data_IF_947840108616
#
_entry.id   IF_947840108616
#
_cell.length_a   1.000
_cell.length_b   1.000
_cell.length_c   1.000
_cell.angle_alpha   90.00
_cell.angle_beta   90.00
_cell.angle_gamma   90.00
#
_symmetry.space_group_name_H-M   'P 1'
#
loop_
_entity.id
_entity.type
_entity.pdbx_description
1 polymer ?
#
# COMPACT_ATOMS: atom_id res chain seq x y z
N UNK A 1 -5.82 -7.79 -0.33
CA UNK A 1 -6.02 -6.36 -0.35
C UNK A 1 -6.66 -5.59 0.73
N UNK A 2 -7.62 -6.17 1.60
CA UNK A 2 -8.72 -6.04 2.89
C UNK A 2 -7.72 -5.85 3.70
N UNK A 3 -6.45 -6.88 4.04
CA UNK A 3 -5.84 -7.00 4.84
C UNK A 3 -4.21 -6.04 5.29
N UNK A 4 -4.17 -4.85 4.19
CA UNK A 4 -3.69 -4.16 4.01
C UNK A 4 -4.20 -2.93 4.19
N UNK A 5 -4.47 -3.00 5.88
CA UNK A 5 -5.00 -2.18 6.60
C UNK A 5 -4.01 -0.83 6.68
N UNK A 6 -4.10 0.06 6.55
CA UNK A 6 -3.33 1.51 6.86
C UNK A 6 -4.45 2.46 7.64
N UNK A 7 -3.55 2.89 9.19
CA UNK A 7 -4.35 3.66 10.62
C UNK A 7 -5.41 2.42 11.11
N UNK A 8 -4.59 1.68 10.86
CA UNK A 8 -5.55 0.88 12.04
C UNK A 8 -7.27 0.11 11.76
N UNK A 9 -7.41 0.55 10.31
CA UNK A 9 -8.85 0.42 10.05
C UNK A 9 -9.19 0.12 8.23
N UNK A 10 -8.22 1.42 7.78
CA UNK A 10 -8.89 1.35 7.09
C UNK A 10 -8.45 0.54 5.58
N UNK A 11 -8.98 0.20 4.40
CA UNK A 11 -8.19 -0.85 3.30
C UNK A 11 -8.40 -0.28 2.15
N UNK A 12 -7.73 0.76 1.58
CA UNK A 12 -7.85 2.09 0.80
C UNK A 12 -7.40 1.10 -0.46
N UNK A 13 -6.32 0.30 -0.52
CA UNK A 13 -6.22 -0.06 -1.55
C UNK A 13 -7.32 -0.95 -2.13
N UNK A 14 -8.24 -1.58 -1.52
CA UNK A 14 -8.71 -2.52 -1.62
C UNK A 14 -10.32 -1.89 -2.54
N UNK A 15 -10.38 -0.78 -1.83
CA UNK A 15 -11.63 0.24 -2.37
C UNK A 15 -10.39 0.74 -4.17
N UNK A 16 -9.91 1.07 -4.14
CA UNK A 16 -9.12 1.65 -5.45
C UNK A 16 -8.98 0.66 -6.21
N UNK A 17 -8.95 -1.03 -5.95
CA UNK A 17 -8.86 -2.36 -7.07
C UNK A 17 -10.71 -2.79 -7.13
N UNK A 18 -11.38 -2.25 -6.90
CA UNK A 18 -12.80 -2.52 -7.02
C UNK A 18 -13.16 -1.33 -8.23
N UNK A 19 -12.43 0.03 -7.70
CA UNK A 19 -12.68 1.08 -9.00
C UNK A 19 -12.14 0.61 -10.12
N UNK A 20 -10.63 -0.20 -10.22
CA UNK A 20 -9.96 -0.18 -11.12
C UNK A 20 -10.34 -1.31 -12.27
N UNK A 21 -11.18 -2.16 -11.54
CA UNK A 21 -11.94 -3.40 -12.01
C UNK A 21 -13.04 -3.31 -13.11
N UNK A 22 -13.53 -1.76 -12.69
CA UNK A 22 -14.63 -1.57 -13.86
C UNK A 22 -16.20 -1.98 -13.51
N UNK A 23 -16.77 -1.80 -14.89
CA UNK A 23 -18.04 -2.42 -14.40
C UNK A 23 -18.21 -3.94 -14.43
N UNK A 24 -19.87 -4.01 -14.86
CA UNK A 24 -19.88 -5.96 -14.62
C UNK A 24 -19.80 -6.98 -13.78
N UNK A 25 -18.76 -8.05 -14.25
CA UNK A 25 -18.23 -9.27 -13.66
C UNK A 25 -17.39 -8.67 -12.49
N UNK A 26 -16.65 -8.29 -13.01
CA UNK A 26 -15.58 -8.16 -12.94
C UNK A 26 -15.55 -7.20 -11.62
N UNK A 27 -16.14 -6.29 -11.28
CA UNK A 27 -16.24 -5.37 -10.40
C UNK A 27 -17.17 -6.02 -9.20
N UNK A 28 -18.11 -6.89 -10.08
CA UNK A 28 -18.89 -7.85 -8.42
C UNK A 28 -18.11 -8.81 -7.95
N UNK A 29 -17.12 -9.36 -8.63
CA UNK A 29 -15.84 -9.94 -7.80
C UNK A 29 -15.29 -9.52 -7.09
N UNK A 30 -14.73 -8.64 -7.86
CA UNK A 30 -13.47 -7.76 -6.73
C UNK A 30 -14.82 -6.74 -5.31
N UNK A 31 -15.65 -6.66 -5.36
CA UNK A 31 -16.12 -6.14 -4.33
C UNK A 31 -16.68 -7.08 -3.69
N UNK A 32 -17.35 -8.33 -4.15
CA UNK A 32 -17.40 -9.70 -3.41
C UNK A 32 -16.42 -9.65 -2.68
N UNK A 33 -14.79 -9.73 -3.20
CA UNK A 33 -13.96 -10.13 -2.50
C UNK A 33 -13.31 -9.39 -1.40
N UNK A 34 -13.12 -8.02 -1.94
CA UNK A 34 -13.21 -6.93 -0.76
C UNK A 34 -14.09 -6.89 0.69
N UNK A 35 -15.28 -6.60 0.19
CA UNK A 35 -16.38 -6.92 1.28
C UNK A 35 -15.94 -8.33 2.17
N UNK A 36 -15.62 -9.52 1.67
CA UNK A 36 -15.56 -10.57 2.31
C UNK A 36 -14.13 -10.58 3.26
N UNK A 37 -13.03 -9.80 2.61
CA UNK A 37 -11.82 -9.41 3.63
C UNK A 37 -11.84 -8.65 4.95
N UNK A 38 -12.75 -7.48 4.20
CA UNK A 38 -12.96 -6.63 5.37
C UNK A 38 -14.05 -7.54 6.67
N UNK A 39 -14.75 -8.28 6.26
CA UNK A 39 -15.53 -8.40 7.31
C UNK A 39 -14.50 -9.63 8.53
N UNK A 40 -14.07 -10.30 7.59
CA UNK A 40 -12.93 -11.34 8.29
C UNK A 40 -11.68 -10.22 8.84
N UNK A 41 -11.60 -9.75 8.54
CA UNK A 41 -9.75 -8.68 9.32
C UNK A 41 -9.79 -7.79 9.29
N UNK A 42 -11.25 -6.64 9.47
CA UNK A 42 -11.27 -6.09 10.00
C UNK A 42 -12.22 -6.13 10.80
N UNK A 43 -12.28 -4.57 12.44
CA UNK A 43 -13.49 -4.26 13.07
C UNK A 43 -14.71 -4.04 12.12
N UNK A 44 -15.64 -4.52 12.36
CA UNK A 44 -17.26 -4.80 12.22
C UNK A 44 -17.53 -3.15 11.64
N UNK A 45 -17.26 -2.01 12.61
CA UNK A 45 -17.41 -0.93 12.25
C UNK A 45 -16.69 -0.36 10.85
N UNK A 46 -15.31 -0.77 10.45
CA UNK A 46 -14.77 -0.29 9.30
C UNK A 46 -14.72 -1.20 8.35
N UNK A 47 -15.18 -2.24 8.83
CA UNK A 47 -15.92 -3.86 7.52
C UNK A 47 -17.06 -2.91 6.88
N UNK A 48 -17.87 -2.15 7.61
CA UNK A 48 -19.01 -1.90 7.38
C UNK A 48 -18.69 -0.14 6.76
N UNK A 49 -17.80 -0.08 7.16
CA UNK A 49 -17.70 1.54 6.00
C UNK A 49 -17.14 1.11 5.08
N UNK A 50 -15.79 -0.10 4.50
CA UNK A 50 -15.26 -0.34 3.53
C UNK A 50 -16.21 -0.84 2.28
N UNK A 51 -16.97 -1.59 3.26
CA UNK A 51 -18.37 -2.39 2.35
C UNK A 51 -19.53 -1.01 1.88
N UNK A 52 -20.07 -0.08 2.30
CA UNK A 52 -20.63 0.96 2.13
C UNK A 52 -19.76 1.65 1.07
N UNK A 53 -18.26 2.14 1.29
CA UNK A 53 -17.91 2.79 0.24
C UNK A 53 -17.21 1.78 -1.11
N UNK A 54 -16.92 0.56 -1.05
CA UNK A 54 -16.89 -0.17 -1.94
C UNK A 54 -18.24 -0.46 -2.91
N UNK A 55 -19.25 -0.38 -2.04
CA UNK A 55 -20.52 -0.44 -2.93
C UNK A 55 -21.11 0.63 -3.54
N UNK A 56 -20.65 2.09 -3.44
CA UNK A 56 -20.77 3.54 -3.71
C UNK A 56 -19.55 3.51 -4.93
N UNK A 57 -18.37 3.10 -4.70
CA UNK A 57 -17.58 2.84 -5.74
C UNK A 57 -18.07 1.89 -6.96
N UNK A 58 -18.35 0.75 -6.94
CA UNK A 58 -18.76 0.23 -8.18
C UNK A 58 -20.30 0.42 -8.41
N UNK A 59 -21.33 0.96 -7.66
CA UNK A 59 -23.09 1.33 -8.48
C UNK A 59 -22.14 3.13 -9.53
N UNK A 60 -21.19 3.66 -8.72
CA UNK A 60 -20.56 4.85 -9.44
C UNK A 60 -20.04 4.83 -10.66
N UNK A 61 -18.96 3.55 -10.76
CA UNK A 61 -18.79 2.68 -11.72
C UNK A 61 -19.41 2.12 -13.15
N UNK A 62 -20.37 1.89 -12.53
CA UNK A 62 -21.78 1.43 -13.58
C UNK A 62 -22.51 2.36 -13.97
N UNK A 63 -22.47 3.19 -13.10
CA UNK A 63 -23.54 4.72 -13.64
C UNK A 63 -22.73 5.46 -14.89
N UNK A 64 -21.30 5.75 -14.34
CA UNK A 64 -20.73 6.48 -15.43
C UNK A 64 -19.44 5.71 -16.61
N UNK A 65 -19.75 4.36 -16.48
CA UNK A 65 -19.01 3.34 -17.39
C UNK A 65 -18.92 4.10 -19.08
N UNK A 66 -20.24 4.65 -19.52
CA UNK A 66 -20.74 4.84 -21.00
C UNK A 66 -20.16 6.41 -21.00
N UNK A 67 -19.75 7.39 -19.96
CA UNK A 67 -19.58 8.24 -20.32
C UNK A 67 -18.28 8.96 -20.55
N UNK A 68 -17.86 9.47 -21.74
CA UNK A 68 -16.70 10.39 -22.10
C UNK A 68 -15.68 10.33 -21.15
N UNK A 69 -16.13 11.14 -19.92
CA UNK A 69 -15.29 10.97 -18.98
C UNK A 69 -15.07 10.20 -17.88
N UNK A 70 -15.39 9.17 -18.36
CA UNK A 70 -14.94 7.69 -17.68
C UNK A 70 -13.20 7.65 -18.11
N UNK A 71 -13.27 7.99 -19.46
CA UNK A 71 -12.30 7.55 -20.29
C UNK A 71 -10.88 8.66 -19.95
N UNK A 72 -11.15 9.53 -19.03
CA UNK A 72 -9.83 10.23 -18.75
C UNK A 72 -8.85 9.69 -17.65
N UNK A 73 -7.94 9.94 -17.41
CA UNK A 73 -6.99 9.22 -16.90
C UNK A 73 -7.32 9.48 -14.81
N UNK A 74 -7.98 11.13 -14.94
CA UNK A 74 -7.76 11.42 -13.35
C UNK A 74 -9.19 10.81 -13.40
N UNK A 75 -10.30 10.70 -14.08
CA UNK A 75 -11.73 10.80 -13.34
C UNK A 75 -11.72 9.52 -12.32
N UNK A 76 -11.32 8.15 -13.07
CA UNK A 76 -11.12 7.07 -12.03
C UNK A 76 -11.05 7.39 -10.63
N UNK A 77 -9.77 7.77 -10.34
CA UNK A 77 -9.06 8.12 -8.88
C UNK A 77 -9.87 8.82 -8.04
N UNK A 78 -10.13 10.14 -8.94
CA UNK A 78 -11.36 11.00 -8.14
C UNK A 78 -12.48 10.17 -7.81
N UNK A 79 -13.19 9.73 -8.52
CA UNK A 79 -14.27 9.15 -8.31
C UNK A 79 -14.15 8.42 -7.06
N UNK A 80 -13.30 7.61 -6.97
CA UNK A 80 -12.77 6.09 -5.80
C UNK A 80 -12.63 7.27 -4.54
N UNK A 81 -11.93 7.78 -4.85
CA UNK A 81 -11.15 8.81 -3.28
C UNK A 81 -12.90 9.66 -3.25
N UNK A 82 -13.76 10.39 -3.69
CA UNK A 82 -14.53 10.73 -3.74
C UNK A 82 -15.59 10.16 -3.30
N UNK A 83 -15.99 8.94 -3.43
CA UNK A 83 -17.20 8.23 -3.34
C UNK A 83 -16.63 7.63 -1.79
N UNK A 84 -15.20 7.39 -1.22
CA UNK A 84 -14.49 6.78 0.21
C UNK A 84 -14.72 8.41 0.85
N UNK A 85 -14.51 9.33 0.59
CA UNK A 85 -14.58 10.72 1.26
C UNK A 85 -16.08 10.59 1.61
N UNK A 86 -17.48 10.77 0.70
CA UNK A 86 -18.53 10.61 1.19
C UNK A 86 -19.08 10.10 2.41
N UNK A 87 -18.35 8.73 2.43
CA UNK A 87 -18.41 7.28 3.88
C UNK A 87 -17.77 7.80 4.83
N UNK A 88 -16.69 9.14 4.68
CA UNK A 88 -15.63 9.08 5.84
C UNK A 88 -15.88 10.25 6.12
N UNK A 89 -16.47 11.66 5.83
CA UNK A 89 -16.63 12.15 6.04
C UNK A 89 -17.24 12.32 7.53
N UNK A 90 -18.34 11.70 7.61
CA UNK A 90 -19.34 11.51 8.77
C UNK A 90 -18.23 11.58 9.99
N UNK A 91 -18.09 10.79 9.62
CA UNK A 91 -16.83 10.00 11.17
C UNK A 91 -15.97 11.12 10.87
N UNK A 92 -15.20 11.57 10.73
CA UNK A 92 -13.85 12.70 10.20
C UNK A 92 -14.90 14.00 11.23
N UNK A 93 -16.26 14.62 10.69
CA UNK A 93 -16.85 15.45 11.55
C UNK A 93 -17.10 15.22 13.02
N UNK A 94 -16.95 13.77 13.36
CA UNK A 94 -17.60 13.23 14.89
C UNK A 94 -16.30 12.99 15.33
N UNK A 95 -15.12 12.28 14.81
CA UNK A 95 -13.74 12.12 15.47
C UNK A 95 -12.75 12.91 15.75
N UNK A 96 -12.76 14.39 14.41
CA UNK A 96 -12.03 15.17 14.62
C UNK A 96 -10.84 15.40 13.98
N UNK A 97 -9.95 16.31 14.01
CA UNK A 97 -8.68 16.37 13.26
C UNK A 97 -7.94 15.30 13.15
N UNK A 98 -7.57 14.85 13.93
CA UNK A 98 -6.97 13.81 13.75
C UNK A 98 -6.89 12.51 12.85
N UNK A 99 -8.27 12.21 12.48
CA UNK A 99 -9.18 11.70 11.75
C UNK A 99 -8.88 11.92 10.42
N UNK A 100 -8.80 13.37 10.40
CA UNK A 100 -8.88 14.13 8.91
C UNK A 100 -8.05 14.14 8.12
N UNK A 101 -6.41 13.70 9.08
CA UNK A 101 -5.56 13.89 8.67
C UNK A 101 -5.26 12.33 7.78
N UNK A 102 -5.76 11.30 8.60
CA UNK A 102 -5.41 9.75 8.35
C UNK A 102 -6.27 9.45 6.77
N UNK A 103 -7.76 10.21 7.06
CA UNK A 103 -8.68 9.52 5.86
C UNK A 103 -8.39 10.85 4.47
N UNK A 104 -7.45 11.58 4.85
CA UNK A 104 -6.49 12.23 3.78
C UNK A 104 -5.46 11.31 2.89
N UNK A 105 -4.60 11.39 3.90
CA UNK A 105 -4.06 9.46 3.42
C UNK A 105 -4.66 8.72 2.94
N UNK A 106 -5.45 8.17 3.03
CA UNK A 106 -6.27 6.86 3.01
C UNK A 106 -7.06 7.25 1.53
N UNK A 107 -7.55 8.68 1.32
CA UNK A 107 -7.86 8.79 -0.16
C UNK A 107 -6.73 9.01 -1.01
N UNK A 108 -5.59 9.49 -1.03
CA UNK A 108 -4.83 9.20 -1.62
C UNK A 108 -4.33 8.20 -1.91
N UNK A 109 -3.78 6.99 -1.01
CA UNK A 109 -4.14 5.85 -1.39
C UNK A 109 -4.95 5.20 -2.42
N UNK A 110 -6.38 5.23 -1.56
CA UNK A 110 -7.04 4.99 -2.79
C UNK A 110 -7.29 5.63 -3.90
N UNK A 111 -6.71 6.55 -4.62
CA UNK A 111 -6.65 6.88 -5.82
C UNK A 111 -5.22 6.67 -6.55
N UNK A 112 -4.11 6.20 -5.41
CA UNK A 112 -3.16 5.54 -6.12
C UNK A 112 -3.56 3.92 -6.55
N UNK A 113 -4.26 3.85 -5.89
CA UNK A 113 -4.79 2.04 -6.05
C UNK A 113 -5.92 1.96 -7.20
N UNK A 114 -6.78 2.93 -7.33
CA UNK A 114 -7.26 2.85 -8.33
C UNK A 114 -6.38 3.16 -10.05
N UNK A 115 -5.33 3.84 -9.59
CA UNK A 115 -4.51 4.18 -11.18
C UNK A 115 -3.98 2.96 -11.18
N UNK A 116 -2.46 2.49 -10.65
CA UNK A 116 -2.04 1.37 -10.50
C UNK A 116 -3.29 -0.21 -10.47
N UNK A 117 -4.16 -0.26 -9.98
CA UNK A 117 -5.23 -1.41 -10.33
C UNK A 117 -5.64 -1.33 -12.39
N UNK A 118 -6.15 0.21 -12.66
CA UNK A 118 -6.16 -0.01 -13.85
C UNK A 118 -4.75 -0.30 -14.68
N UNK A 119 -4.18 0.25 -14.34
CA UNK A 119 -2.99 0.38 -15.32
C UNK A 119 -2.61 -1.45 -15.63
N UNK A 120 -3.12 -2.44 -14.38
CA UNK A 120 -2.76 -3.75 -14.29
C UNK A 120 -3.44 -4.15 -15.00
N UNK A 121 -5.00 -3.78 -14.59
CA UNK A 121 -6.26 -4.63 -14.94
C UNK A 121 -6.20 -4.26 -17.01
N UNK A 122 -5.68 -3.16 -17.18
CA UNK A 122 -5.81 -2.90 -18.78
C UNK A 122 -5.27 -4.10 -19.36
N UNK A 123 -5.82 -4.19 -20.72
CA UNK A 123 -4.77 -5.69 -21.57
C UNK A 123 -4.52 -4.57 -22.68
N UNK A 124 -4.48 -3.20 -22.98
CA UNK A 124 -3.18 -2.54 -23.72
C UNK A 124 -1.83 -2.80 -23.35
N UNK A 125 -0.73 -2.85 -24.04
CA UNK A 125 0.86 -2.91 -23.86
C UNK A 125 0.81 -1.49 -23.49
N UNK A 126 0.50 -0.24 -24.35
CA UNK A 126 0.51 0.85 -24.01
C UNK A 126 0.31 1.63 -22.46
N UNK A 127 -0.52 1.04 -22.34
CA UNK A 127 -1.14 1.66 -20.39
C UNK A 127 -0.20 1.23 -19.40
N UNK A 128 0.24 -0.19 -19.76
CA UNK A 128 1.67 -0.63 -18.77
C UNK A 128 3.14 -0.03 -19.34
N UNK A 129 3.25 0.49 -20.06
CA UNK A 129 4.66 1.26 -20.68
C UNK A 129 4.76 2.87 -19.90
N UNK A 130 3.30 2.98 -19.57
CA UNK A 130 3.22 4.31 -18.81
C UNK A 130 3.07 4.65 -17.37
N UNK A 131 2.74 3.59 -16.87
CA UNK A 131 2.98 3.15 -15.43
C UNK A 131 3.95 1.99 -14.50
N UNK A 132 5.48 1.99 -15.04
CA UNK A 132 6.05 0.73 -14.87
C UNK A 132 6.03 0.74 -13.02
N UNK A 133 5.13 1.47 -12.26
CA UNK A 133 5.41 1.51 -10.88
C UNK A 133 4.55 0.55 -10.61
N UNK A 134 3.34 0.24 -11.63
CA UNK A 134 1.52 -0.51 -11.33
C UNK A 134 1.71 -1.59 -10.47
N UNK A 135 3.00 -2.29 -10.75
CA UNK A 135 3.59 -3.41 -10.14
C UNK A 135 3.79 -4.02 -8.28
N UNK A 136 4.54 -2.35 -8.31
CA UNK A 136 4.94 -2.16 -7.06
C UNK A 136 3.73 -1.58 -5.76
N UNK A 137 2.94 -1.51 -6.20
CA UNK A 137 1.59 -1.35 -5.49
C UNK A 137 0.71 -2.65 -4.91
N UNK A 138 0.92 -3.56 -5.65
CA UNK A 138 0.67 -4.71 -5.90
C UNK A 138 1.18 -5.63 -4.97
N UNK A 139 2.66 -5.61 -5.06
CA UNK A 139 3.41 -6.26 -3.93
C UNK A 139 2.99 -5.51 -2.78
N UNK A 140 3.53 -3.78 -2.19
CA UNK A 140 3.48 -3.25 -1.11
C UNK A 140 2.02 -3.93 -0.79
N UNK A 141 1.06 -3.42 -1.51
CA UNK A 141 -0.23 -4.23 -0.92
C UNK A 141 -0.36 -6.11 -0.36
N UNK A 142 0.55 -6.84 -0.93
CA UNK A 142 0.66 -8.34 -0.47
C UNK A 142 1.92 -7.71 1.43
N UNK A 143 2.66 -7.11 0.61
CA UNK A 143 3.61 -7.00 1.92
C UNK A 143 3.12 -6.50 2.85
N UNK A 144 2.67 -5.36 2.86
CA UNK A 144 1.57 -4.89 4.19
C UNK A 144 0.62 -6.15 4.60
N UNK A 145 0.15 -6.65 4.00
CA UNK A 145 -1.36 -7.81 3.95
C UNK A 145 -0.32 -9.18 4.97
N UNK A 146 1.07 -8.77 4.36
CA UNK A 146 2.07 -9.60 5.31
C UNK A 146 2.36 -9.62 6.49
N UNK A 147 2.39 -8.40 7.19
CA UNK A 147 2.97 -7.98 8.12
C UNK A 147 2.15 -8.00 9.12
N UNK A 148 0.95 -8.19 8.33
CA UNK A 148 -0.46 -7.78 9.32
C UNK A 148 -0.85 -9.37 10.28
N UNK A 149 0.22 -10.26 9.88
CA UNK A 149 0.18 -11.25 10.47
C UNK A 149 1.75 -11.40 11.33
N UNK A 150 1.37 -10.98 12.89
CA UNK A 150 1.94 -11.40 13.66
C UNK A 150 2.12 -12.52 14.54
N UNK A 151 3.03 -13.16 14.43
CA UNK A 151 3.23 -14.60 15.25
C UNK A 151 2.89 -13.89 17.01
N UNK A 152 2.68 -15.01 17.99
CA UNK A 152 2.98 -15.12 19.48
C UNK A 152 4.75 -14.32 19.79
N UNK A 153 5.37 -14.86 19.16
CA UNK A 153 6.68 -14.51 19.38
C UNK A 153 7.00 -13.11 18.64
N UNK A 154 6.10 -12.14 18.15
CA UNK A 154 6.55 -10.88 17.41
C UNK A 154 7.11 -10.76 16.00
N UNK A 155 7.18 -12.06 15.17
CA UNK A 155 7.68 -12.15 14.33
C UNK A 155 6.58 -12.00 13.16
N UNK A 156 6.62 -10.91 12.29
CA UNK A 156 6.13 -10.39 11.19
C UNK A 156 6.78 -10.35 9.78
N UNK A 157 6.16 -12.11 9.59
CA UNK A 157 7.04 -12.52 8.40
C UNK A 157 7.02 -10.99 6.87
N UNK A 158 5.84 -10.51 7.08
CA UNK A 158 5.50 -9.35 5.90
C UNK A 158 7.20 -8.35 6.20
N UNK A 159 7.45 -7.86 7.54
CA UNK A 159 8.60 -7.13 7.27
C UNK A 159 9.75 -7.54 6.61
N UNK A 160 9.92 -9.22 7.25
CA UNK A 160 11.36 -10.18 6.22
C UNK A 160 11.19 -9.63 4.65
N UNK A 161 9.84 -10.15 4.64
CA UNK A 161 9.89 -10.11 2.93
C UNK A 161 9.47 -8.83 2.19
N UNK A 162 9.83 -7.73 2.83
CA UNK A 162 9.96 -6.63 2.20
C UNK A 162 10.81 -5.86 2.29
N UNK A 163 11.94 -5.64 3.35
CA UNK A 163 13.29 -6.08 3.73
C UNK A 163 14.13 -7.16 2.11
N UNK A 164 13.41 -7.96 2.00
CA UNK A 164 14.45 -9.00 0.93
C UNK A 164 14.02 -8.26 -0.33
N UNK A 165 12.71 -7.86 -0.73
CA UNK A 165 12.04 -7.31 -1.71
C UNK A 165 13.05 -5.90 -2.02
N UNK A 166 13.43 -5.19 -1.09
CA UNK A 166 14.18 -3.77 -1.16
C UNK A 166 15.47 -3.93 -1.15
N UNK A 167 16.12 -5.30 -0.67
CA UNK A 167 17.99 -5.51 -1.38
C UNK A 167 17.70 -6.20 -2.34
N UNK A 168 16.62 -6.87 -3.02
CA UNK A 168 16.56 -7.30 -4.00
C UNK A 168 16.64 -6.24 -5.24
N UNK A 169 15.73 -5.38 -5.17
CA UNK A 169 15.49 -3.89 -5.85
C UNK A 169 16.92 -3.39 -6.05
N UNK A 170 17.41 -2.91 -4.90
CA UNK A 170 18.54 -2.27 -4.76
C UNK A 170 19.81 -2.99 -5.78
N UNK A 171 20.41 -4.57 -5.55
CA UNK A 171 20.61 -5.20 -6.26
C UNK A 171 20.84 -5.18 -7.59
N UNK A 172 19.27 -5.44 -8.20
CA UNK A 172 19.02 -5.95 -9.58
C UNK A 172 18.64 -4.53 -10.51
N UNK A 173 18.08 -3.66 -9.91
CA UNK A 173 17.20 -2.67 -11.02
C UNK A 173 17.93 -0.99 -10.82
N UNK A 174 19.02 -0.82 -10.12
CA UNK A 174 19.73 0.27 -9.86
C UNK A 174 18.95 1.74 -9.24
N UNK A 175 19.50 2.51 -8.96
CA UNK A 175 19.30 3.61 -7.83
C UNK A 175 18.19 4.59 -8.42
N UNK A 176 17.71 4.28 -9.92
CA UNK A 176 16.43 5.36 -10.16
C UNK A 176 15.24 4.46 -9.86
N UNK A 177 15.10 3.09 -9.88
CA UNK A 177 13.65 2.28 -9.70
C UNK A 177 14.20 2.19 -7.79
N UNK A 178 15.35 1.57 -7.22
CA UNK A 178 15.53 1.07 -6.09
C UNK A 178 15.19 1.90 -5.04
N UNK A 179 15.54 3.21 -5.02
CA UNK A 179 15.32 4.30 -3.93
C UNK A 179 13.85 4.26 -3.93
N UNK A 180 12.79 4.90 -5.00
CA UNK A 180 11.57 5.31 -5.10
C UNK A 180 10.81 3.91 -4.38
N UNK A 181 11.26 2.45 -4.84
CA UNK A 181 10.47 1.59 -4.39
C UNK A 181 10.74 1.32 -2.98
N UNK A 182 11.89 1.29 -2.65
CA UNK A 182 12.16 0.98 -1.31
C UNK A 182 11.95 1.99 -0.28
N UNK A 183 11.14 3.31 -0.63
CA UNK A 183 10.88 3.87 -0.02
C UNK A 183 9.20 3.87 0.18
N UNK A 184 8.74 3.58 -0.89
CA UNK A 184 7.19 3.19 -0.77
C UNK A 184 6.86 2.23 -0.17
N UNK A 185 8.12 1.04 -0.15
CA UNK A 185 7.75 -0.29 0.49
C UNK A 185 7.76 0.38 2.28
N UNK A 186 8.98 1.34 2.53
CA UNK A 186 9.36 1.46 3.51
C UNK A 186 7.61 2.28 4.52
N UNK A 187 6.98 3.23 3.45
CA UNK A 187 6.28 3.81 3.72
C UNK A 187 4.70 2.92 4.02
N UNK A 188 5.17 2.65 3.34
CA UNK A 188 3.28 1.55 3.73
C UNK A 188 3.80 0.55 4.59
N UNK A 189 4.98 -0.12 5.30
CA UNK A 189 4.91 -0.75 6.16
C UNK A 189 4.84 0.33 7.05
N UNK A 190 4.92 1.31 7.26
CA UNK A 190 4.70 2.75 8.34
C UNK A 190 3.42 2.72 8.54
N UNK A 191 2.87 2.86 7.64
CA UNK A 191 1.40 3.11 7.34
C UNK A 191 0.42 2.07 7.58
N UNK A 192 0.86 0.95 7.76
CA UNK A 192 0.12 -0.04 8.06
C UNK A 192 0.55 -0.70 9.75
N UNK A 193 1.73 -0.25 10.42
CA UNK A 193 1.94 -0.37 11.63
C UNK A 193 1.60 1.11 12.19
N UNK A 194 0.14 1.98 11.49
CA UNK A 194 -0.30 2.91 12.21
C UNK A 194 0.12 4.17 12.25
N UNK A 195 1.10 4.49 11.71
CA UNK A 195 1.74 5.89 10.48
C UNK A 195 2.23 6.63 11.40
N UNK A 196 2.65 6.34 13.06
CA UNK A 196 2.88 7.09 14.13
C UNK A 196 4.82 7.28 13.99
N UNK A 197 5.65 6.77 13.03
CA UNK A 197 7.16 6.92 12.88
C UNK A 197 7.28 6.45 11.83
N UNK A 198 7.98 7.13 10.46
CA UNK A 198 8.57 7.15 9.08
C UNK A 198 9.95 6.34 9.01
N UNK A 199 10.41 5.36 10.46
CA UNK A 199 11.52 4.68 10.09
C UNK A 199 11.68 3.88 9.48
N UNK A 200 10.53 2.61 8.85
CA UNK A 200 11.04 1.75 7.53
C UNK A 200 10.80 2.53 6.46
N UNK A 201 10.52 3.61 6.10
CA UNK A 201 10.64 4.21 4.78
C UNK A 201 12.02 5.15 5.02
N UNK A 202 12.63 5.42 6.10
CA UNK A 202 13.62 6.18 6.39
C UNK A 202 14.92 4.89 6.00
N UNK A 203 14.71 3.99 6.89
CA UNK A 203 15.73 2.73 7.31
C UNK A 203 15.60 1.94 5.61
N UNK A 204 14.89 1.72 4.92
CA UNK A 204 14.84 0.88 3.71
C UNK A 204 15.69 2.02 2.32
N UNK A 205 15.05 3.23 2.28
CA UNK A 205 15.49 4.26 1.40
C UNK A 205 17.00 4.54 1.90
N UNK A 206 17.51 4.44 2.67
CA UNK A 206 18.84 4.83 3.53
C UNK A 206 19.38 3.50 2.65
N UNK A 207 19.08 2.48 3.22
CA UNK A 207 19.79 1.00 2.61
C UNK A 207 19.84 0.90 1.57
N UNK A 208 18.71 1.15 0.65
CA UNK A 208 18.75 1.00 -1.04
C UNK A 208 20.10 2.40 -1.65
N UNK A 209 20.13 3.30 -1.06
CA UNK A 209 20.88 3.96 -1.27
C UNK A 209 22.32 3.91 -1.12
N UNK A 210 22.51 3.41 0.13
CA UNK A 210 24.16 2.93 0.65
C UNK A 210 24.55 1.53 0.22
N UNK A 211 23.66 0.67 -0.63
CA UNK A 211 23.67 -0.28 -1.38
C UNK A 211 24.03 -0.04 -2.89
N UNK A 212 23.65 0.25 -3.29
CA UNK A 212 24.02 1.16 -4.80
C UNK A 212 24.71 1.45 -4.53
N UNK A 213 25.44 2.80 -3.73
CA UNK A 213 26.91 3.31 -3.85
C UNK A 213 28.16 2.70 -3.54
N UNK A 214 27.90 1.55 -2.35
CA UNK A 214 29.10 0.90 -2.01
C UNK A 214 29.20 -0.89 -2.75
N UNK A 215 28.22 -1.08 -3.16
CA UNK A 215 28.04 -2.80 -2.98
C UNK A 215 27.42 -3.40 -3.94
N UNK A 216 27.50 -2.13 -5.46
CA UNK A 216 26.82 -2.54 -6.16
C UNK A 216 28.19 -3.78 -7.43
N UNK A 217 27.10 -4.88 -7.48
CA UNK A 217 27.79 -6.17 -8.44
C UNK A 217 27.90 -7.25 -7.49
N UNK A 218 28.22 -6.96 -6.01
CA UNK A 218 28.77 -7.78 -4.80
C UNK A 218 27.33 -8.40 -3.81
N UNK A 219 26.70 -9.50 -4.28
CA UNK A 219 25.72 -9.65 -3.51
C UNK A 219 25.89 -9.76 -1.77
N UNK A 220 26.89 -10.32 -1.19
CA UNK A 220 27.32 -10.47 -0.02
C UNK A 220 27.92 -9.18 0.70
N UNK A 221 28.06 -8.48 0.14
CA UNK A 221 28.93 -6.87 0.24
C UNK A 221 27.17 -6.00 0.20
N UNK A 222 26.66 -6.69 -0.37
CA UNK A 222 24.92 -5.64 -0.67
C UNK A 222 23.97 -6.11 0.20
N UNK A 223 24.17 -7.49 0.90
CA UNK A 223 23.46 -7.77 2.21
C UNK A 223 24.15 -7.48 3.17
N UNK A 224 25.42 -6.98 3.17
CA UNK A 224 26.16 -7.10 4.71
C UNK A 224 25.96 -5.00 4.73
N UNK A 225 26.12 -4.81 3.95
CA UNK A 225 25.67 -3.15 3.88
C UNK A 225 24.33 -2.84 3.98
N UNK A 226 23.26 -3.68 3.51
CA UNK A 226 21.80 -3.63 3.88
C UNK A 226 21.76 -4.18 5.88
N UNK A 227 22.02 -5.27 6.07
CA UNK A 227 21.97 -5.52 7.49
C UNK A 227 22.66 -4.32 8.72
N UNK A 228 23.95 -4.04 7.90
CA UNK A 228 24.32 -3.03 8.95
C UNK A 228 23.52 -1.50 8.86
N UNK A 229 23.22 -0.95 7.81
CA UNK A 229 22.35 0.42 7.72
C UNK A 229 20.60 -0.16 8.34
N UNK A 230 19.93 -1.14 8.29
CA UNK A 230 19.01 -1.33 9.07
C UNK A 230 19.20 -1.38 10.80
N UNK A 231 20.33 -1.86 11.22
CA UNK A 231 20.83 -1.90 12.81
C UNK A 231 20.75 -0.65 12.89
N UNK A 232 21.71 0.37 12.49
CA UNK A 232 21.90 1.41 12.75
C UNK A 232 21.02 2.75 12.64
N UNK A 233 19.68 1.91 12.33
CA UNK A 233 18.00 2.38 12.68
C UNK A 233 17.98 2.38 13.54
N UNK A 234 17.69 1.11 13.81
CA UNK A 234 17.14 0.30 14.85
C UNK A 234 17.69 0.67 16.46
N UNK A 235 19.14 0.69 16.32
CA UNK A 235 19.65 0.65 17.66
C UNK A 235 19.21 2.21 18.67
N UNK A 236 19.14 2.86 17.93
CA UNK A 236 18.91 4.21 18.33
C UNK A 236 16.66 4.54 18.99
N UNK A 237 16.08 3.02 18.49
CA UNK A 237 14.78 3.15 18.77
C UNK A 237 14.38 1.92 19.81
N UNK A 238 15.63 1.35 20.18
CA UNK A 238 14.85 -0.02 20.91
C UNK A 238 16.21 -0.40 21.97
N UNK A 239 16.13 -0.17 23.09
CA UNK A 239 17.60 -0.94 23.97
C UNK A 239 17.50 -2.31 23.97
N UNK A 240 16.31 -2.72 23.03
CA UNK A 240 16.71 -4.31 23.12
C UNK A 240 16.86 -4.84 21.44
N UNK A 241 18.17 -4.05 21.19
CA UNK A 241 18.96 -4.56 19.80
C UNK A 241 18.90 -5.79 19.08
N UNK A 242 18.73 -7.01 20.14
CA UNK A 242 18.57 -8.21 19.49
C UNK A 242 17.36 -8.54 18.66
N UNK A 243 15.81 -8.10 19.44
CA UNK A 243 14.80 -8.15 18.94
C UNK A 243 14.19 -7.12 17.73
N UNK A 244 15.71 -6.09 17.40
CA UNK A 244 14.91 -5.79 15.82
C UNK A 244 15.14 -6.16 14.67
N UNK A 245 16.42 -6.94 14.59
CA UNK A 245 16.16 -8.13 13.31
C UNK A 245 14.77 -8.33 13.38
N UNK A 246 14.48 -8.71 13.98
CA UNK A 246 12.79 -9.83 14.20
C UNK A 246 11.62 -9.06 13.94
N UNK A 247 11.53 -8.09 14.87
CA UNK A 247 10.60 -6.73 15.08
C UNK A 247 10.57 -5.86 13.52
#
# INVERSE_FOLDING_TARGET
>A
LALAQVFGGYAPLALGMIGASGAGLRGVSALIGASAGAVLFLPFSHALRTFAAGVLIFTANNAFFDLKLYKKRAFLPLLCAGMMFSVEFVYVLRDGVGEAANCLMALLLCALGAMSGRALLSTGDKEKEDHPYAPLFILLSVLMAASSFETADGFAPGRILSMLAVLLFAFERGSAFAIPAALCIGLGMDLGAGGGSFVHAASYAFSAVLVNVTARGNRVASALWFALSILCFALPMNAHAGLVLLY
#
